data_IF_523713158453
#
_entry.id   IF_523713158453
#
_cell.length_a   1.000
_cell.length_b   1.000
_cell.length_c   1.000
_cell.angle_alpha   90.00
_cell.angle_beta   90.00
_cell.angle_gamma   90.00
#
_symmetry.space_group_name_H-M   'P 1'
#
loop_
_entity.id
_entity.type
_entity.pdbx_description
1 polymer ?
#
# COMPACT_ATOMS: atom_id res chain seq x y z
N UNK A 1 24.22 -0.09 -15.58
CA UNK A 1 23.21 -1.13 -15.04
C UNK A 1 23.49 -2.01 -15.41
N UNK A 2 23.77 -3.42 -14.78
CA UNK A 2 23.86 -4.83 -15.70
C UNK A 2 22.55 -5.35 -15.71
N UNK A 3 22.00 -5.77 -16.78
CA UNK A 3 20.77 -6.39 -16.79
C UNK A 3 20.55 -7.47 -15.87
N UNK A 4 18.90 -7.48 -15.36
CA UNK A 4 18.90 -8.39 -14.32
C UNK A 4 18.99 -9.64 -14.69
N UNK A 5 19.65 -10.43 -13.97
CA UNK A 5 20.09 -12.21 -14.61
C UNK A 5 18.83 -12.69 -13.57
N UNK A 6 18.29 -13.40 -14.48
CA UNK A 6 18.03 -15.10 -13.89
C UNK A 6 18.55 -16.32 -13.53
N UNK A 7 19.00 -16.59 -12.02
CA UNK A 7 19.60 -17.80 -11.76
C UNK A 7 18.68 -19.05 -11.72
N UNK A 8 18.95 -19.70 -12.73
CA UNK A 8 17.31 -21.23 -12.53
C UNK A 8 18.93 -22.37 -11.91
N UNK A 9 18.40 -23.16 -11.12
CA UNK A 9 18.80 -24.40 -11.14
C UNK A 9 17.84 -25.70 -10.45
N UNK A 10 18.26 -26.66 -10.36
CA UNK A 10 17.36 -27.66 -10.77
C UNK A 10 17.89 -28.48 -9.21
N UNK A 11 16.91 -29.44 -8.53
CA UNK A 11 17.65 -30.78 -7.04
C UNK A 11 16.83 -31.59 -8.18
N UNK A 12 18.06 -32.66 -8.31
CA UNK A 12 17.47 -33.74 -9.10
C UNK A 12 17.63 -35.24 -7.90
N UNK A 13 16.30 -35.54 -7.80
CA UNK A 13 16.23 -36.50 -6.98
C UNK A 13 16.06 -38.27 -7.69
N UNK A 14 16.86 -39.13 -7.20
CA UNK A 14 17.04 -40.57 -7.87
C UNK A 14 16.89 -41.71 -6.66
N UNK A 15 16.85 -42.37 -7.57
CA UNK A 15 16.83 -43.55 -6.66
C UNK A 15 18.14 -44.92 -7.44
N UNK A 16 18.74 -44.84 -7.22
CA UNK A 16 19.98 -46.15 -7.59
C UNK A 16 20.77 -46.42 -6.16
N UNK A 17 21.47 -47.93 -6.46
CA UNK A 17 22.20 -48.06 -5.53
C UNK A 17 23.75 -47.80 -6.12
N UNK A 18 23.69 -47.50 -7.06
CA UNK A 18 24.60 -46.58 -7.48
C UNK A 18 25.11 -45.10 -8.18
N UNK A 19 26.26 -44.58 -7.65
CA UNK A 19 26.46 -42.68 -7.94
C UNK A 19 26.52 -42.66 -9.62
N UNK A 20 25.69 -41.08 -9.57
CA UNK A 20 25.28 -40.75 -10.92
C UNK A 20 27.01 -40.65 -11.69
N UNK A 21 26.82 -41.26 -12.85
CA UNK A 21 28.46 -41.06 -13.54
C UNK A 21 28.53 -39.09 -14.64
N UNK A 22 27.12 -39.09 -15.25
CA UNK A 22 27.23 -37.92 -16.22
C UNK A 22 25.58 -37.55 -15.94
N UNK A 23 25.46 -36.46 -15.85
CA UNK A 23 24.29 -35.83 -16.09
C UNK A 23 23.96 -34.59 -17.25
N UNK A 24 23.26 -34.66 -18.55
CA UNK A 24 23.18 -33.52 -19.38
C UNK A 24 21.68 -33.20 -19.48
N UNK A 25 21.64 -32.26 -19.66
CA UNK A 25 20.38 -30.85 -19.79
C UNK A 25 20.14 -31.18 -20.87
N UNK A 26 19.36 -30.74 -21.92
CA UNK A 26 19.04 -30.39 -23.02
C UNK A 26 17.96 -29.57 -23.02
N UNK A 27 17.89 -27.98 -23.42
CA UNK A 27 16.62 -26.92 -23.43
C UNK A 27 16.52 -26.77 -24.49
N UNK A 28 14.53 -26.57 -25.24
CA UNK A 28 14.30 -25.82 -26.27
C UNK A 28 13.36 -24.34 -26.04
N UNK A 29 14.24 -23.66 -27.02
CA UNK A 29 13.45 -21.96 -26.77
C UNK A 29 12.84 -21.87 -28.03
N UNK A 30 11.30 -21.71 -28.20
CA UNK A 30 10.60 -21.13 -28.79
C UNK A 30 11.10 -19.68 -29.38
N UNK A 31 11.48 -19.12 -30.76
CA UNK A 31 12.14 -20.51 -31.31
C UNK A 31 13.71 -20.18 -31.83
N UNK A 32 14.35 -21.01 -31.81
CA UNK A 32 15.98 -21.06 -31.36
C UNK A 32 16.51 -22.69 -31.62
N UNK A 33 17.71 -22.61 -31.59
CA UNK A 33 18.46 -24.15 -31.51
C UNK A 33 18.62 -24.70 -30.28
N UNK A 34 18.87 -26.09 -30.47
CA UNK A 34 18.74 -27.40 -29.20
C UNK A 34 20.20 -26.19 -28.54
N UNK A 35 20.28 -26.52 -27.32
CA UNK A 35 21.22 -26.17 -26.57
C UNK A 35 21.85 -27.97 -25.79
N UNK A 36 22.67 -28.18 -25.35
CA UNK A 36 23.30 -29.29 -25.10
C UNK A 36 24.37 -28.60 -23.73
N UNK A 37 23.84 -29.50 -22.39
CA UNK A 37 24.74 -29.32 -21.47
C UNK A 37 25.35 -30.48 -20.81
N UNK A 38 26.60 -30.80 -20.65
CA UNK A 38 27.04 -31.51 -20.56
C UNK A 38 27.41 -31.24 -18.84
N UNK A 39 27.49 -31.92 -17.61
CA UNK A 39 27.61 -31.22 -16.23
C UNK A 39 27.84 -32.75 -15.85
N UNK A 40 29.18 -32.65 -15.01
CA UNK A 40 29.32 -33.81 -13.82
C UNK A 40 28.79 -33.55 -12.73
N UNK A 41 28.20 -34.09 -11.86
CA UNK A 41 27.12 -33.68 -10.59
C UNK A 41 28.34 -33.14 -9.72
N UNK A 42 28.32 -32.56 -9.26
CA UNK A 42 28.83 -31.80 -8.38
C UNK A 42 28.02 -32.12 -6.85
N UNK A 43 28.52 -32.71 -5.36
CA UNK A 43 28.45 -33.04 -4.17
C UNK A 43 27.02 -32.28 -4.15
N UNK A 44 25.84 -33.05 -3.81
CA UNK A 44 24.36 -32.16 -3.64
C UNK A 44 23.53 -32.83 -4.76
N UNK A 45 23.70 -33.38 -6.06
CA UNK A 45 22.73 -33.81 -6.94
C UNK A 45 21.90 -32.41 -7.45
N UNK A 46 22.41 -31.57 -7.23
CA UNK A 46 21.88 -30.22 -8.42
C UNK A 46 22.86 -29.71 -9.55
N UNK A 47 22.01 -29.79 -10.23
CA UNK A 47 22.46 -28.61 -11.69
C UNK A 47 22.33 -27.06 -11.43
N UNK A 48 23.48 -26.75 -11.71
CA UNK A 48 23.10 -25.21 -11.96
C UNK A 48 23.13 -24.94 -13.13
N UNK A 49 22.50 -24.51 -13.88
CA UNK A 49 22.62 -23.67 -15.14
C UNK A 49 23.18 -22.49 -14.83
N UNK A 50 24.40 -22.15 -14.76
CA UNK A 50 25.18 -20.81 -14.11
C UNK A 50 26.05 -20.73 -15.48
N UNK A 51 26.64 -21.70 -16.89
CA UNK A 51 26.77 -21.74 -17.15
C UNK A 51 25.93 -20.87 -18.77
N UNK A 52 24.64 -20.90 -18.43
CA UNK A 52 23.92 -20.50 -19.50
C UNK A 52 23.40 -19.12 -18.64
N UNK A 53 24.32 -18.34 -18.64
CA UNK A 53 24.59 -16.99 -18.07
C UNK A 53 24.07 -15.88 -19.19
N UNK A 54 23.86 -16.54 -20.78
CA UNK A 54 23.32 -16.17 -22.41
C UNK A 54 21.95 -16.98 -22.33
N UNK A 55 21.46 -18.00 -21.90
CA UNK A 55 20.23 -18.25 -23.05
C UNK A 55 18.94 -18.25 -22.41
N UNK A 56 18.69 -18.61 -21.16
CA UNK A 56 17.70 -18.55 -20.69
C UNK A 56 17.04 -16.91 -19.75
N UNK A 57 17.12 -16.13 -20.60
CA UNK A 57 17.03 -14.79 -20.11
C UNK A 57 15.87 -14.62 -21.07
N UNK A 58 15.08 -15.15 -21.77
CA UNK A 58 14.02 -14.59 -22.61
C UNK A 58 12.72 -14.94 -21.86
N UNK A 59 11.70 -14.17 -21.57
CA UNK A 59 10.11 -14.95 -21.09
C UNK A 59 9.28 -16.04 -22.12
N UNK A 60 9.34 -17.11 -21.71
CA UNK A 60 9.14 -18.55 -22.37
C UNK A 60 8.84 -19.74 -21.44
N UNK A 61 8.10 -20.67 -22.16
CA UNK A 61 8.06 -21.99 -21.67
C UNK A 61 9.40 -22.77 -22.61
N UNK A 62 10.33 -23.16 -21.45
CA UNK A 62 11.27 -24.14 -22.16
C UNK A 62 11.12 -24.97 -21.94
N UNK A 63 11.11 -26.34 -22.69
CA UNK A 63 11.08 -27.58 -22.93
C UNK A 63 12.06 -28.19 -22.27
N UNK A 64 12.70 -28.71 -21.52
CA UNK A 64 14.08 -29.48 -20.85
C UNK A 64 13.85 -31.11 -20.68
N UNK A 65 14.89 -31.45 -21.15
CA UNK A 65 15.27 -32.78 -21.05
C UNK A 65 16.36 -33.15 -20.01
N UNK A 66 16.39 -33.66 -19.08
CA UNK A 66 17.61 -34.27 -18.09
C UNK A 66 17.66 -35.48 -18.72
N UNK A 67 18.48 -35.82 -19.00
CA UNK A 67 19.64 -37.17 -19.14
C UNK A 67 20.36 -37.54 -18.27
N UNK A 68 19.99 -38.44 -17.38
CA UNK A 68 21.24 -38.90 -16.25
C UNK A 68 21.97 -40.21 -16.72
N UNK A 69 22.60 -40.54 -16.58
CA UNK A 69 23.74 -42.26 -16.61
C UNK A 69 24.10 -42.54 -15.41
N UNK A 70 23.80 -43.40 -15.16
CA UNK A 70 24.19 -44.75 -13.58
C UNK A 70 24.67 -45.85 -14.04
N UNK A 71 26.02 -45.84 -13.85
CA UNK A 71 26.55 -47.40 -13.82
C UNK A 71 26.22 -47.91 -15.53
N UNK A 72 26.44 -47.24 -16.49
CA UNK A 72 26.28 -47.78 -18.18
C UNK A 72 24.43 -47.03 -18.58
N UNK A 73 23.69 -46.90 -17.42
CA UNK A 73 22.26 -47.02 -17.77
C UNK A 73 22.11 -45.67 -17.72
N UNK A 74 21.30 -45.38 -19.18
CA UNK A 74 20.77 -44.11 -19.57
C UNK A 74 19.31 -44.19 -18.88
N UNK A 75 18.66 -42.88 -18.50
CA UNK A 75 17.32 -42.33 -18.48
C UNK A 75 17.04 -40.79 -18.57
N UNK A 76 15.50 -40.73 -19.06
CA UNK A 76 15.68 -39.27 -19.53
C UNK A 76 14.54 -38.84 -18.76
N UNK A 77 14.25 -37.85 -18.70
CA UNK A 77 13.19 -37.28 -18.33
C UNK A 77 12.86 -35.73 -18.70
N UNK A 78 11.55 -35.58 -19.21
CA UNK A 78 11.41 -34.31 -19.76
C UNK A 78 10.50 -33.36 -18.69
N UNK A 79 10.20 -32.01 -18.72
CA UNK A 79 9.57 -30.91 -17.60
C UNK A 79 9.92 -29.36 -18.10
N UNK A 80 8.88 -28.95 -18.40
CA UNK A 80 8.42 -28.03 -19.05
C UNK A 80 8.85 -26.59 -17.84
N UNK A 81 9.92 -25.49 -18.15
CA UNK A 81 10.32 -24.48 -16.74
C UNK A 81 9.67 -23.15 -17.64
N UNK A 82 8.52 -22.43 -16.94
CA UNK A 82 8.00 -21.29 -17.27
C UNK A 82 8.78 -20.24 -16.58
N UNK A 83 9.16 -19.38 -17.61
CA UNK A 83 9.98 -18.45 -17.35
C UNK A 83 9.83 -16.52 -17.45
N UNK A 84 9.46 -16.04 -16.64
CA UNK A 84 8.61 -14.84 -16.71
C UNK A 84 9.33 -14.11 -17.38
N UNK A 85 9.22 -12.84 -17.14
CA UNK A 85 10.22 -11.75 -18.00
C UNK A 85 11.42 -11.45 -17.08
N UNK A 86 12.79 -11.37 -17.85
CA UNK A 86 14.52 -11.63 -17.44
C UNK A 86 14.81 -10.14 -18.12
N UNK A 87 14.38 -9.41 -18.99
CA UNK A 87 14.23 -8.52 -19.45
C UNK A 87 14.15 -6.71 -18.88
N UNK A 88 14.80 -6.14 -19.07
CA UNK A 88 14.65 -4.34 -18.64
C UNK A 88 13.52 -4.76 -18.19
N UNK A 89 12.32 -3.97 -17.65
CA UNK A 89 11.25 -3.71 -18.24
C UNK A 89 10.63 -2.07 -19.29
N UNK A 90 10.36 -2.40 -20.29
CA UNK A 90 10.24 -1.17 -20.84
C UNK A 90 8.77 -0.36 -20.27
N UNK A 91 8.57 -0.73 -19.26
CA UNK A 91 7.52 -0.33 -18.52
C UNK A 91 8.71 0.99 -17.56
N UNK A 92 8.19 2.44 -18.27
CA UNK A 92 9.03 3.30 -17.53
C UNK A 92 8.69 3.41 -16.13
N UNK A 93 9.69 3.65 -15.56
CA UNK A 93 9.27 4.05 -14.06
C UNK A 93 8.69 5.21 -13.94
N UNK A 94 7.47 5.47 -12.93
CA UNK A 94 6.56 6.77 -12.85
C UNK A 94 7.66 7.63 -11.69
N UNK A 95 7.27 8.75 -11.56
CA UNK A 95 8.58 9.32 -10.27
C UNK A 95 7.02 9.97 -8.91
N UNK A 96 7.88 10.07 -8.19
CA UNK A 96 7.09 11.06 -6.98
C UNK A 96 7.68 12.71 -7.56
N UNK A 97 7.11 13.07 -7.19
CA UNK A 97 7.55 14.87 -7.37
C UNK A 97 6.95 15.37 -6.00
N UNK A 98 6.62 15.36 -5.50
CA UNK A 98 6.14 15.75 -4.00
C UNK A 98 5.51 15.35 -3.08
N UNK A 99 5.49 14.95 -1.61
CA UNK A 99 4.38 15.07 -1.28
C UNK A 99 4.09 16.32 0.21
N UNK A 100 2.61 16.45 0.13
CA UNK A 100 1.99 17.15 0.60
C UNK A 100 1.45 16.82 2.05
N UNK A 101 1.40 17.30 2.94
CA UNK A 101 0.79 17.15 4.15
C UNK A 101 -0.07 18.09 4.59
N UNK A 102 -1.44 18.00 4.69
CA UNK A 102 -2.15 19.48 4.45
C UNK A 102 -2.20 19.35 6.27
N UNK A 103 -3.07 20.50 6.94
CA UNK A 103 -3.30 21.26 7.93
C UNK A 103 -3.95 19.84 8.83
N UNK A 104 -4.72 19.68 7.85
CA UNK A 104 -5.43 17.89 8.59
C UNK A 104 -5.13 16.88 8.80
N UNK A 105 -3.33 16.77 8.48
CA UNK A 105 -2.57 15.47 8.63
C UNK A 105 -3.02 14.74 7.12
N UNK A 106 -3.73 15.11 6.10
CA UNK A 106 -3.89 13.93 5.00
C UNK A 106 -2.53 14.28 4.01
N UNK A 107 -2.24 13.24 3.85
CA UNK A 107 -1.30 13.29 3.28
C UNK A 107 -1.46 12.86 1.49
N UNK A 108 -0.52 14.07 0.29
CA UNK A 108 -1.15 14.08 -0.90
C UNK A 108 0.26 14.07 -1.90
N UNK A 109 -0.02 12.86 -2.70
CA UNK A 109 1.19 12.47 -3.30
C UNK A 109 0.85 13.27 -5.33
N UNK A 110 2.08 13.72 -5.18
CA UNK A 110 2.18 14.80 -6.35
C UNK A 110 2.53 13.49 -7.31
N UNK A 111 2.39 13.25 -8.44
CA UNK A 111 3.13 12.02 -8.94
C UNK A 111 3.26 11.91 -10.46
N UNK A 112 4.45 11.54 -11.21
CA UNK A 112 4.49 11.87 -13.15
C UNK A 112 4.23 10.78 -13.53
N UNK A 113 3.51 9.89 -14.49
CA UNK A 113 3.51 9.13 -15.39
C UNK A 113 3.70 9.44 -16.81
N UNK A 114 5.25 9.05 -17.04
CA UNK A 114 5.72 9.93 -18.15
C UNK A 114 4.87 8.72 -19.89
N UNK A 115 4.47 8.18 -19.70
CA UNK A 115 3.77 7.69 -20.58
C UNK A 115 2.84 6.52 -19.96
N UNK A 116 1.81 6.82 -20.49
CA UNK A 116 0.08 6.85 -19.99
C UNK A 116 -0.76 5.09 -20.84
N UNK A 117 0.34 5.08 -21.65
CA UNK A 117 -0.34 4.46 -23.02
C UNK A 117 -0.98 2.98 -23.12
N UNK A 118 0.14 2.70 -22.04
CA UNK A 118 0.07 1.05 -21.90
C UNK A 118 -0.25 0.82 -19.95
N UNK A 119 -0.58 1.82 -19.09
CA UNK A 119 -1.00 2.02 -17.64
C UNK A 119 -1.60 0.77 -17.55
N UNK A 120 -1.76 -0.14 -17.04
CA UNK A 120 -3.34 -1.01 -16.20
C UNK A 120 -3.05 -0.48 -14.35
N UNK A 121 -1.99 -0.20 -13.96
CA UNK A 121 -1.73 0.21 -12.68
C UNK A 121 -0.96 1.32 -12.13
N UNK A 122 -0.92 1.41 -11.21
CA UNK A 122 -0.18 2.23 -9.88
C UNK A 122 0.03 1.42 -8.48
N UNK A 123 1.81 1.45 -8.08
CA UNK A 123 1.52 1.07 -6.56
C UNK A 123 2.47 1.85 -5.58
N UNK A 124 1.97 2.32 -4.85
CA UNK A 124 2.93 2.86 -3.82
C UNK A 124 2.83 2.26 -2.46
N UNK A 125 4.29 2.73 -1.78
CA UNK A 125 4.65 1.89 -0.66
C UNK A 125 5.05 3.25 -0.06
N UNK A 126 5.17 2.86 1.88
CA UNK A 126 5.15 4.04 2.47
C UNK A 126 6.19 3.22 3.42
N UNK A 127 7.10 3.32 4.10
CA UNK A 127 8.36 3.14 5.20
C UNK A 127 8.91 3.97 5.65
N UNK A 128 9.14 3.22 6.70
CA UNK A 128 9.90 4.17 7.93
C UNK A 128 11.63 4.38 8.23
N UNK A 129 11.93 2.64 6.65
CA UNK A 129 13.36 3.48 6.33
C UNK A 129 13.62 3.26 4.74
N UNK A 130 14.40 3.85 4.59
CA UNK A 130 14.77 4.39 2.58
C UNK A 130 15.09 2.89 2.05
N UNK A 131 15.19 1.88 2.54
CA UNK A 131 15.65 0.43 2.39
C UNK A 131 14.53 -0.10 2.13
N UNK A 132 13.28 -0.10 2.35
CA UNK A 132 12.22 -0.74 1.65
C UNK A 132 12.47 -2.01 2.53
N UNK A 133 12.76 -2.44 3.33
CA UNK A 133 12.85 -4.34 3.51
C UNK A 133 11.40 -3.93 4.32
N UNK A 134 10.56 -5.20 3.99
CA UNK A 134 9.40 -6.11 4.53
C UNK A 134 9.03 -5.22 5.73
N UNK A 135 9.82 -5.91 6.92
CA UNK A 135 9.42 -4.98 8.04
C UNK A 135 9.45 -3.33 8.42
N UNK A 136 9.90 -2.81 7.48
CA UNK A 136 9.71 -1.18 7.73
C UNK A 136 8.52 -1.09 7.14
N UNK A 137 7.78 -1.82 6.01
CA UNK A 137 6.88 -1.10 4.92
C UNK A 137 5.45 -1.41 5.99
N UNK A 138 5.33 -0.13 6.44
CA UNK A 138 3.50 0.13 6.90
C UNK A 138 2.75 0.68 5.86
N UNK A 139 3.14 0.72 4.77
CA UNK A 139 1.57 0.98 4.16
C UNK A 139 2.10 0.37 2.63
N UNK A 140 1.12 -0.30 1.80
CA UNK A 140 1.25 -0.53 0.76
C UNK A 140 -0.37 -0.25 -0.70
N UNK A 141 -0.72 0.72 -1.17
CA UNK A 141 -1.33 0.19 -2.17
C UNK A 141 -1.30 -0.04 -3.92
N UNK A 142 -2.40 -1.28 -4.24
CA UNK A 142 -1.91 -1.00 -5.69
C UNK A 142 -3.36 -0.89 -6.14
N UNK A 143 -3.02 -0.22 -7.50
CA UNK A 143 -4.24 0.22 -8.24
C UNK A 143 -5.25 1.37 -7.98
N UNK A 144 -4.34 2.36 -7.53
CA UNK A 144 -4.73 3.44 -7.14
C UNK A 144 -5.19 4.22 -8.32
N UNK A 145 -4.63 4.25 -9.62
CA UNK A 145 -4.72 5.23 -10.41
C UNK A 145 -4.84 3.81 -11.95
N UNK A 146 -5.25 4.42 -12.98
CA UNK A 146 -5.95 3.57 -13.84
C UNK A 146 -5.77 4.32 -15.19
N UNK A 147 -5.95 4.14 -16.46
CA UNK A 147 -6.48 4.23 -17.61
C UNK A 147 -6.87 6.05 -17.38
N UNK A 148 -7.89 6.62 -16.45
CA UNK A 148 -7.81 7.81 -16.23
C UNK A 148 -6.78 8.36 -15.18
N UNK A 149 -5.30 8.57 -15.46
CA UNK A 149 -4.55 8.81 -14.56
C UNK A 149 -4.97 10.29 -14.33
N UNK A 150 -4.77 10.59 -12.80
CA UNK A 150 -4.51 11.85 -12.41
C UNK A 150 -3.26 12.06 -11.35
N UNK A 151 -2.74 13.36 -11.70
CA UNK A 151 -1.38 13.90 -11.09
C UNK A 151 -1.32 13.78 -9.64
N UNK A 152 -2.13 13.51 -8.63
CA UNK A 152 -2.47 13.89 -7.58
C UNK A 152 -3.44 12.62 -6.79
N UNK A 153 -2.79 12.12 -5.95
CA UNK A 153 -3.53 10.78 -5.05
C UNK A 153 -3.74 11.60 -3.67
N UNK A 154 -4.97 10.56 -2.73
CA UNK A 154 -4.76 10.75 -1.58
C UNK A 154 -4.71 9.87 -0.92
N UNK A 155 -3.21 9.76 -0.08
CA UNK A 155 -3.03 8.68 0.86
C UNK A 155 -4.22 8.01 1.49
N UNK A 156 -4.92 7.23 1.45
CA UNK A 156 -5.81 6.66 2.36
C UNK A 156 -5.13 6.40 4.13
N UNK A 157 -5.50 7.28 4.63
CA UNK A 157 -5.07 7.53 6.19
C UNK A 157 -5.67 5.97 7.12
N UNK A 158 -6.95 5.83 6.61
CA UNK A 158 -7.25 4.68 7.43
C UNK A 158 -6.94 3.25 7.62
N UNK A 159 -6.53 3.08 6.50
CA UNK A 159 -5.69 1.66 6.48
C UNK A 159 -4.12 1.67 6.51
N UNK A 160 -3.48 2.44 6.83
CA UNK A 160 -1.84 2.60 6.40
C UNK A 160 -1.42 2.47 7.86
N UNK A 161 -1.58 2.65 8.51
CA UNK A 161 -1.48 2.73 9.98
C UNK A 161 0.35 4.18 10.51
N UNK A 162 -0.46 5.00 9.61
CA UNK A 162 0.57 5.76 9.59
C UNK A 162 0.91 6.86 10.52
N UNK A 163 2.30 6.63 11.48
CA UNK A 163 2.44 6.71 12.79
C UNK A 163 2.02 8.38 12.67
N UNK A 164 1.95 9.12 13.58
CA UNK A 164 1.80 10.62 13.74
C UNK A 164 2.77 11.57 13.75
N UNK A 165 3.66 12.95 13.39
CA UNK A 165 4.52 13.50 13.15
C UNK A 165 6.16 12.68 13.22
N UNK A 166 5.92 11.52 11.98
CA UNK A 166 7.25 10.93 12.08
C UNK A 166 7.67 10.84 10.32
N UNK A 167 8.77 10.91 10.23
CA UNK A 167 9.71 10.66 9.59
C UNK A 167 10.03 9.76 8.42
N UNK A 168 8.91 9.46 7.28
CA UNK A 168 8.53 8.26 6.42
C UNK A 168 9.41 8.62 4.92
N UNK A 169 9.57 7.23 3.94
CA UNK A 169 9.51 7.53 2.63
C UNK A 169 8.67 6.65 2.01
N UNK A 170 8.65 7.27 0.91
CA UNK A 170 7.47 7.06 -0.40
C UNK A 170 8.24 6.54 -1.63
N UNK A 171 8.06 5.57 -2.49
CA UNK A 171 7.87 5.24 -3.54
C UNK A 171 6.77 4.80 -4.20
N UNK A 172 7.02 4.42 -6.01
CA UNK A 172 5.80 4.62 -6.78
C UNK A 172 6.13 3.70 -7.55
N UNK A 173 5.67 2.77 -8.30
CA UNK A 173 5.81 1.71 -9.59
C UNK A 173 4.92 1.51 -10.08
N UNK A 174 4.86 1.32 -11.45
CA UNK A 174 3.47 0.93 -12.49
C UNK A 174 3.56 -0.05 -12.81
N UNK A 175 2.30 -0.76 -13.52
CA UNK A 175 2.17 -1.68 -14.36
C UNK A 175 1.47 -1.52 -15.24
N UNK A 176 2.64 -2.18 -16.21
CA UNK A 176 1.81 -1.76 -17.69
C UNK A 176 1.85 -2.87 -18.56
N UNK A 177 0.49 -2.95 -18.90
CA UNK A 177 -0.35 -4.11 -19.36
C UNK A 177 0.68 -5.26 -19.92
N UNK A 178 0.79 -5.43 -21.35
CA UNK A 178 1.58 -6.61 -22.23
C UNK A 178 3.49 -5.73 -21.65
N UNK A 179 3.59 -4.51 -20.79
CA UNK A 179 4.95 -4.70 -20.61
C UNK A 179 6.10 -4.89 -19.28
N UNK A 180 4.73 -5.62 -18.25
CA UNK A 180 4.79 -6.11 -17.23
C UNK A 180 5.06 -4.74 -16.14
N UNK A 181 6.19 -5.16 -14.91
CA UNK A 181 6.16 -4.03 -13.92
C UNK A 181 7.49 -3.17 -13.93
N UNK A 182 7.22 -2.16 -13.96
CA UNK A 182 8.47 -1.02 -13.64
C UNK A 182 9.30 -1.33 -12.52
N UNK A 183 10.75 -1.05 -12.07
CA UNK A 183 11.20 -0.77 -11.23
C UNK A 183 10.13 0.29 -10.50
N UNK A 184 11.26 -0.08 -8.94
CA UNK A 184 10.59 1.18 -7.85
C UNK A 184 11.21 2.34 -8.56
N UNK A 185 10.53 3.38 -8.34
CA UNK A 185 11.20 4.92 -8.26
C UNK A 185 12.27 5.62 -7.49
N UNK A 186 12.87 6.24 -6.96
CA UNK A 186 13.56 6.60 -5.98
C UNK A 186 12.33 7.01 -5.08
N UNK A 187 13.29 6.86 -3.70
CA UNK A 187 12.26 7.42 -2.90
C UNK A 187 11.74 8.88 -2.50
N UNK A 188 10.57 9.53 -1.96
CA UNK A 188 10.88 10.47 -1.42
C UNK A 188 10.12 10.74 0.43
N UNK A 189 11.42 11.56 0.79
CA UNK A 189 10.98 11.57 2.54
C UNK A 189 10.37 12.67 2.30
N UNK A 190 9.63 12.11 3.82
CA UNK A 190 8.32 13.32 4.19
C UNK A 190 8.15 13.11 5.74
N UNK A 191 8.02 14.15 6.36
CA UNK A 191 7.11 14.18 7.65
C UNK A 191 5.61 14.29 8.01
N UNK A 192 4.93 12.81 7.76
CA UNK A 192 3.49 12.68 8.30
C UNK A 192 3.24 13.74 9.41
N UNK A 193 1.60 14.51 9.46
CA UNK A 193 1.27 15.29 10.22
C UNK A 193 0.34 14.22 11.34
N UNK A 194 -0.64 14.87 12.36
CA UNK A 194 -1.54 14.17 13.02
C UNK A 194 -2.85 14.29 12.26
N UNK A 195 -3.22 13.43 11.22
CA UNK A 195 -4.55 13.16 10.95
C UNK A 195 -5.90 13.09 11.19
N UNK A 196 -6.40 13.86 11.68
CA UNK A 196 -7.80 14.18 12.01
C UNK A 196 -7.62 15.02 13.62
N UNK A 197 -8.84 15.26 14.18
CA UNK A 197 -8.75 15.72 15.33
C UNK A 197 -9.45 14.79 15.95
N UNK A 198 -9.54 14.23 17.45
CA UNK A 198 -9.99 13.79 18.26
C UNK A 198 -10.90 14.57 18.73
N UNK A 199 -11.98 14.45 19.32
CA UNK A 199 -13.38 15.07 19.73
C UNK A 199 -13.75 14.00 20.91
N UNK A 200 -14.80 14.92 21.79
CA UNK A 200 -15.71 14.47 22.19
C UNK A 200 -17.33 15.09 21.57
N UNK A 201 -17.69 13.93 21.84
CA UNK A 201 -19.07 14.52 21.06
C UNK A 201 -20.57 14.39 21.91
N UNK A 202 -21.57 14.93 21.93
CA UNK A 202 -22.54 14.97 22.37
C UNK A 202 -24.15 14.66 21.66
N UNK A 203 -24.67 13.40 21.76
CA UNK A 203 -25.65 13.81 20.92
C UNK A 203 -26.54 14.45 21.00
N UNK A 204 -28.12 14.55 19.79
CA UNK A 204 -28.73 15.41 20.47
C UNK A 204 -30.14 14.70 21.30
N UNK A 205 -29.98 13.69 21.68
CA UNK A 205 -30.54 12.89 22.99
C UNK A 205 -29.96 13.29 24.02
N UNK A 206 -28.98 13.82 24.46
CA UNK A 206 -27.95 13.50 25.24
C UNK A 206 -27.85 14.82 25.84
N UNK A 207 -28.25 15.90 25.16
CA UNK A 207 -27.94 17.33 25.09
C UNK A 207 -28.06 18.24 26.31
N UNK A 208 -28.52 17.85 27.49
CA UNK A 208 -28.55 18.26 28.76
C UNK A 208 -27.74 18.22 29.12
N UNK A 209 -26.49 17.23 29.36
CA UNK A 209 -25.57 16.56 29.81
C UNK A 209 -23.66 16.98 29.02
N UNK A 210 -23.94 17.94 29.05
CA UNK A 210 -22.53 19.02 28.58
C UNK A 210 -21.55 18.59 29.64
N UNK A 211 -21.53 18.64 30.19
CA UNK A 211 -20.72 18.43 31.62
C UNK A 211 -19.94 17.13 30.85
N UNK A 212 -20.28 16.05 30.87
CA UNK A 212 -19.53 14.89 29.85
C UNK A 212 -18.90 14.97 28.78
N UNK A 213 -19.43 16.38 27.95
CA UNK A 213 -17.91 16.86 27.15
C UNK A 213 -16.70 16.89 28.00
N UNK A 214 -16.53 18.20 28.84
CA UNK A 214 -15.89 18.76 29.50
C UNK A 214 -15.00 17.82 30.08
N UNK A 215 -15.81 16.43 30.74
CA UNK A 215 -14.81 15.51 31.62
C UNK A 215 -14.56 13.88 31.00
N UNK A 216 -15.28 14.41 29.49
CA UNK A 216 -14.98 13.08 28.80
C UNK A 216 -16.07 11.54 29.48
N UNK A 217 -16.93 11.83 29.99
CA UNK A 217 -17.55 11.12 30.66
C UNK A 217 -18.98 10.11 29.97
N UNK A 218 -19.51 9.18 30.16
CA UNK A 218 -20.58 8.98 29.20
C UNK A 218 -21.55 9.55 29.49
N UNK A 219 -22.60 10.29 29.14
CA UNK A 219 -22.95 10.07 27.44
C UNK A 219 -21.96 10.21 26.12
N UNK A 220 -20.78 11.16 26.79
CA UNK A 220 -20.07 11.23 25.71
C UNK A 220 -18.70 10.32 24.79
N UNK A 221 -19.42 10.72 23.47
CA UNK A 221 -18.58 9.63 22.21
C UNK A 221 -17.09 10.33 21.95
N UNK A 222 -15.93 9.95 22.48
CA UNK A 222 -14.56 9.75 21.88
C UNK A 222 -14.73 9.71 20.36
N UNK A 223 -14.25 10.08 19.60
CA UNK A 223 -14.60 9.92 18.42
C UNK A 223 -13.36 10.65 17.15
N UNK A 224 -12.59 10.26 16.56
CA UNK A 224 -11.43 11.02 15.88
C UNK A 224 -12.43 11.68 14.29
N UNK A 225 -12.30 12.92 13.69
CA UNK A 225 -13.07 13.69 13.07
C UNK A 225 -12.08 14.01 12.18
N UNK A 226 -12.74 15.07 10.93
CA UNK A 226 -12.14 15.54 9.94
C UNK A 226 -12.88 17.03 9.80
N UNK A 227 -12.13 17.94 9.32
CA UNK A 227 -12.67 19.40 9.17
C UNK A 227 -12.68 19.94 7.87
N UNK A 228 -13.51 20.24 7.33
CA UNK A 228 -13.99 20.70 6.37
C UNK A 228 -14.69 22.39 5.96
N UNK A 229 -13.74 23.71 5.98
CA UNK A 229 -12.36 23.54 6.57
C UNK A 229 -11.43 22.97 7.27
N UNK A 230 -10.39 23.27 7.66
CA UNK A 230 -9.68 22.29 8.98
C UNK A 230 -10.08 23.24 10.18
N UNK A 231 -9.84 24.54 10.34
CA UNK A 231 -10.50 25.11 11.26
C UNK A 231 -11.68 25.25 11.97
N UNK A 232 -11.76 25.18 12.88
CA UNK A 232 -13.09 25.02 13.69
C UNK A 232 -14.08 26.33 13.60
N UNK A 233 -14.51 26.75 12.68
CA UNK A 233 -15.36 27.77 13.09
C UNK A 233 -16.68 27.91 12.33
N UNK A 234 -17.53 28.70 13.10
CA UNK A 234 -19.13 28.85 12.32
C UNK A 234 -18.64 28.03 10.74
N UNK A 235 -19.76 27.82 10.44
CA UNK A 235 -20.17 27.00 9.05
C UNK A 235 -19.14 26.03 8.99
N UNK A 236 -17.84 25.71 9.46
CA UNK A 236 -17.29 24.32 9.26
C UNK A 236 -17.76 22.78 9.00
N UNK A 237 -17.64 21.84 8.26
CA UNK A 237 -18.14 20.51 8.26
C UNK A 237 -17.65 19.95 9.19
N UNK A 238 -18.14 18.87 10.07
CA UNK A 238 -17.54 17.74 10.84
C UNK A 238 -17.79 16.30 9.78
N UNK A 239 -16.34 15.90 9.40
CA UNK A 239 -16.66 14.57 8.26
C UNK A 239 -16.49 14.00 9.69
N UNK A 240 -16.47 12.09 8.90
CA UNK A 240 -16.36 11.25 10.00
C UNK A 240 -14.86 11.01 9.01
N UNK A 241 -13.85 9.68 9.13
CA UNK A 241 -13.22 9.43 8.92
C UNK A 241 -12.88 8.95 7.71
N UNK A 242 -13.75 8.78 6.99
CA UNK A 242 -13.91 8.45 5.40
C UNK A 242 -14.43 9.68 4.72
N UNK A 243 -14.23 10.43 5.33
CA UNK A 243 -14.29 12.28 4.48
C UNK A 243 -16.22 12.48 4.27
N UNK A 244 -16.96 11.56 4.47
CA UNK A 244 -18.34 12.07 4.90
C UNK A 244 -18.80 12.86 5.84
N UNK A 245 -19.56 13.70 5.60
CA UNK A 245 -20.53 14.61 6.54
C UNK A 245 -20.62 13.44 8.34
N UNK A 246 -20.53 14.16 8.93
CA UNK A 246 -20.92 12.92 10.42
C UNK A 246 -22.72 13.19 10.94
N UNK A 247 -23.49 13.14 9.51
CA UNK A 247 -25.03 13.29 9.58
C UNK A 247 -24.97 12.05 10.29
N UNK A 248 -26.84 11.87 10.86
CA UNK A 248 -27.22 10.37 11.76
C UNK A 248 -27.34 9.33 10.55
N UNK A 249 -27.24 9.80 9.48
CA UNK A 249 -27.09 8.43 8.18
C UNK A 249 -25.96 8.09 7.96
N UNK A 250 -24.88 8.57 7.60
CA UNK A 250 -23.64 8.45 7.71
C UNK A 250 -23.25 7.75 8.86
N UNK A 251 -23.38 8.37 9.85
CA UNK A 251 -22.75 7.39 11.16
C UNK A 251 -23.74 6.12 11.36
N UNK A 252 -24.80 6.10 10.77
CA UNK A 252 -25.09 4.46 11.15
C UNK A 252 -25.03 4.00 9.98
N UNK A 253 -24.81 4.73 9.11
CA UNK A 253 -24.17 3.23 7.89
C UNK A 253 -22.74 2.90 8.29
N UNK A 254 -21.78 3.99 8.49
CA UNK A 254 -20.12 4.07 8.25
C UNK A 254 -19.77 3.14 9.77
N UNK A 255 -20.43 4.26 10.95
CA UNK A 255 -19.94 3.58 11.87
C UNK A 255 -20.82 3.11 12.87
N UNK A 256 -20.41 1.42 13.02
CA UNK A 256 -21.24 0.42 13.18
C UNK A 256 -21.18 0.61 14.65
N UNK A 257 -20.12 0.78 15.44
CA UNK A 257 -19.61 1.09 16.74
C UNK A 257 -19.99 2.41 17.52
N UNK A 258 -20.97 3.64 16.60
CA UNK A 258 -20.84 4.56 17.18
C UNK A 258 -22.67 4.21 18.10
N UNK A 259 -22.52 5.08 19.73
CA UNK A 259 -23.62 4.56 20.22
C UNK A 259 -24.65 5.13 19.93
N UNK A 260 -25.99 4.36 19.68
CA UNK A 260 -27.32 4.29 19.30
C UNK A 260 -27.93 5.84 19.46
N UNK A 261 -27.52 6.69 20.15
CA UNK A 261 -28.42 7.93 20.31
C UNK A 261 -27.44 9.11 19.29
N UNK A 262 -26.09 8.58 18.75
CA UNK A 262 -25.90 9.46 17.57
C UNK A 262 -26.30 8.95 16.36
N UNK A 263 -26.57 7.60 16.26
CA UNK A 263 -27.23 6.76 15.04
C UNK A 263 -28.59 7.01 14.81
N UNK A 264 -28.94 7.79 15.61
CA UNK A 264 -30.67 8.42 15.90
C UNK A 264 -30.53 10.10 15.76
N UNK A 265 -29.92 10.98 16.18
CA UNK A 265 -29.73 12.23 16.13
C UNK A 265 -28.54 12.76 15.73
N UNK A 266 -27.45 12.19 15.65
CA UNK A 266 -26.22 12.80 15.15
C UNK A 266 -25.53 13.69 16.16
N UNK A 267 -24.48 14.37 15.96
CA UNK A 267 -23.65 14.87 16.55
C UNK A 267 -24.32 16.58 17.09
N UNK A 268 -24.32 16.40 18.14
CA UNK A 268 -25.14 18.24 18.33
C UNK A 268 -24.40 18.99 19.42
N UNK A 269 -23.28 18.68 19.75
CA UNK A 269 -22.14 19.21 20.60
C UNK A 269 -21.17 18.75 20.41
N UNK A 270 -19.94 19.39 19.89
CA UNK A 270 -18.23 18.80 19.77
C UNK A 270 -17.64 19.64 20.50
N UNK A 271 -16.41 18.95 21.11
CA UNK A 271 -15.47 19.49 21.51
C UNK A 271 -14.02 18.90 21.46
N UNK A 272 -13.12 19.42 20.81
CA UNK A 272 -12.11 18.87 20.15
C UNK A 272 -10.93 19.05 21.47
N UNK A 273 -10.07 17.66 20.87
CA UNK A 273 -9.12 17.73 22.19
C UNK A 273 -7.73 18.08 21.88
N UNK A 274 -7.86 18.40 20.93
CA UNK A 274 -5.89 19.03 20.29
C UNK A 274 -6.31 20.30 20.88
N UNK A 275 -5.04 21.31 21.22
CA UNK A 275 -4.64 22.48 21.73
C UNK A 275 -3.60 22.68 21.15
N UNK A 276 -3.63 23.99 19.87
CA UNK A 276 -2.84 24.62 19.26
C UNK A 276 -3.22 26.18 18.89
N UNK A 277 -2.84 26.71 18.30
CA UNK A 277 -3.11 28.17 17.77
C UNK A 277 -4.66 28.28 16.52
N UNK A 278 -5.17 26.86 16.53
CA UNK A 278 -6.13 26.74 15.78
C UNK A 278 -7.31 26.17 16.77
N UNK A 279 -7.29 25.34 17.47
CA UNK A 279 -8.19 24.19 18.40
C UNK A 279 -7.62 24.59 19.89
N UNK A 280 -8.59 25.38 20.67
CA UNK A 280 -9.19 25.32 21.66
C UNK A 280 -9.53 24.34 22.42
N UNK A 281 -9.18 23.76 23.10
CA UNK A 281 -9.84 22.54 23.88
C UNK A 281 -11.16 22.94 25.36
N UNK A 282 -10.86 24.11 25.54
CA UNK A 282 -12.00 24.73 26.23
C UNK A 282 -13.38 25.46 25.46
N UNK A 283 -13.49 25.04 24.47
CA UNK A 283 -14.65 25.42 23.39
C UNK A 283 -15.19 24.28 23.58
N UNK A 284 -16.69 25.04 23.27
CA UNK A 284 -17.67 23.72 22.58
C UNK A 284 -18.19 24.25 21.78
N UNK A 285 -18.75 23.34 20.75
CA UNK A 285 -19.52 23.83 19.76
C UNK A 285 -20.53 23.23 19.11
N UNK A 286 -21.85 24.03 18.94
CA UNK A 286 -23.29 23.74 18.11
C UNK A 286 -22.63 23.24 16.89
N UNK A 287 -23.44 22.00 16.50
CA UNK A 287 -23.53 21.17 15.41
C UNK A 287 -24.55 21.13 14.84
N UNK A 288 -25.13 21.63 13.62
CA UNK A 288 -26.40 21.37 12.51
C UNK A 288 -26.63 19.65 12.81
N UNK A 289 -27.17 18.68 13.33
CA UNK A 289 -27.60 17.71 13.27
C UNK A 289 -27.20 16.87 11.46
N UNK A 290 -28.18 17.67 11.07
CA UNK A 290 -28.57 17.46 9.48
C UNK A 290 -27.42 17.50 8.45
N UNK A 291 -26.62 18.71 8.74
CA UNK A 291 -25.41 19.05 8.04
C UNK A 291 -24.22 18.73 8.16
N UNK A 292 -24.20 18.29 9.39
CA UNK A 292 -22.88 18.50 10.43
C UNK A 292 -21.52 19.07 10.20
N UNK A 293 -22.78 20.66 9.93
CA UNK A 293 -21.94 21.99 10.08
C UNK A 293 -22.10 22.71 11.44
N UNK A 294 -20.95 22.98 11.84
CA UNK A 294 -20.72 23.84 13.00
C UNK A 294 -22.18 25.23 12.67
N UNK A 295 -22.79 25.15 13.78
CA UNK A 295 -23.70 26.57 13.57
C UNK A 295 -23.11 27.89 14.81
N UNK A 296 -22.32 27.22 15.66
CA UNK A 296 -22.02 28.24 16.98
C UNK A 296 -21.41 27.84 17.80
N UNK A 297 -20.80 28.60 18.29
CA UNK A 297 -19.65 28.40 19.52
C UNK A 297 -20.49 28.84 21.02
N UNK A 298 -20.43 27.81 21.96
CA UNK A 298 -20.76 28.19 23.13
C UNK A 298 -20.25 29.04 24.41
N UNK A 299 -21.06 29.91 24.92
CA UNK A 299 -20.32 30.72 25.77
C UNK A 299 -19.99 30.08 26.88
N UNK A 300 -20.43 28.85 27.26
CA UNK A 300 -19.60 27.49 28.23
C UNK A 300 -18.90 27.00 27.69
N UNK A 301 -17.45 27.22 28.70
CA UNK A 301 -16.55 26.63 28.29
C UNK A 301 -15.88 25.21 29.38
N UNK A 302 -15.38 24.51 28.93
CA UNK A 302 -14.74 23.52 29.92
C UNK A 302 -12.96 23.96 30.78
N UNK A 303 -13.57 24.15 31.71
CA UNK A 303 -12.28 24.69 32.93
C UNK A 303 -11.23 23.47 33.22
#
# INVERSE_FOLDING_TARGET
MAAAKCDASFKIEYESSSPITEATVTYLNPPGPTHDIKQLLAMNNTIKLNDIQNDIQTSGTYDLEVKLAVGGVVTTQGFSLEVGRCTSSSCEIPKVLEIKVLEDGQIVMNYEVFNTSNLTALEYQIAKDPGFKDEDIIYSKVGFSDVNYTQFENIDMRNGNIPDKTRLYIRIRKYCGKNGVSDWSDFVEFDSGIWGVEAYCLSGVDDRDKDALCFGTPPAWLVKVTLKPFRPDVGTLICLTNGKPATPDNIREIEQNAPDNFKKSGIRWIRFLRSNSEFNPSLIYLVKQETAEIDAIEDVKCY
#
